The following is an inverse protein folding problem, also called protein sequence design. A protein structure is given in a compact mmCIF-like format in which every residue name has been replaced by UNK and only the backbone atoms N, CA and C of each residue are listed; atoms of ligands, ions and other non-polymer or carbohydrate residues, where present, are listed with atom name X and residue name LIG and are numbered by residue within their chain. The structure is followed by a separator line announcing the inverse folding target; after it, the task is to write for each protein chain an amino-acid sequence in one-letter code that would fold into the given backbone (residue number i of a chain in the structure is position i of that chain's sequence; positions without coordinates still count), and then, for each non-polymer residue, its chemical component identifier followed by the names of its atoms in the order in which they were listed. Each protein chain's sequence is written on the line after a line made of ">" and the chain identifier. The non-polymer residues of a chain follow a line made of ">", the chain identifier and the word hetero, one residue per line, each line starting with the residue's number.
data_IF_191061765762
#
_entry.id   IF_191061765762
#
_cell.length_a   1.000
_cell.length_b   1.000
_cell.length_c   1.000
_cell.angle_alpha   90.00
_cell.angle_beta   90.00
_cell.angle_gamma   90.00
#
_symmetry.space_group_name_H-M   'P 1'
#
loop_
_entity.id
_entity.type
_entity.pdbx_description
1 polymer ?
#
# COMPACT_ATOMS: atom_id res chain seq x y z
N UNK A 1 -2.71 -6.88 32.55
CA UNK A 1 -1.44 -6.53 32.52
C UNK A 1 -0.87 -6.59 31.15
N UNK A 2 -0.73 -7.33 30.29
CA UNK A 2 0.12 -7.49 29.10
C UNK A 2 -0.14 -6.62 28.18
N UNK A 3 -1.12 -6.23 27.50
CA UNK A 3 -1.92 -5.44 26.60
C UNK A 3 -1.35 -3.90 27.25
N UNK A 4 -1.82 -3.61 28.53
CA UNK A 4 -1.20 -1.99 29.17
C UNK A 4 -0.07 -1.92 28.92
N UNK A 5 1.14 -2.68 29.24
CA UNK A 5 2.35 -2.63 29.09
C UNK A 5 2.43 -2.54 27.92
N UNK A 6 2.06 -3.20 26.89
CA UNK A 6 2.51 -3.03 25.16
C UNK A 6 2.13 -1.59 24.92
N UNK A 7 0.70 -1.16 25.58
CA UNK A 7 0.41 0.38 25.00
C UNK A 7 1.60 1.37 25.50
N UNK A 8 2.25 0.95 26.68
CA UNK A 8 3.43 2.10 26.87
C UNK A 8 4.17 2.18 26.49
N UNK A 9 4.73 0.80 25.76
CA UNK A 9 5.68 0.79 24.49
C UNK A 9 5.48 1.35 23.02
N UNK A 10 3.91 1.58 22.43
CA UNK A 10 3.55 1.71 21.51
C UNK A 10 3.35 0.45 20.51
N UNK A 11 3.38 -0.70 20.95
CA UNK A 11 3.12 -2.26 20.59
C UNK A 11 1.55 -2.56 20.38
N UNK A 12 0.87 -2.18 20.95
CA UNK A 12 -0.58 -1.86 20.86
C UNK A 12 -1.64 -1.59 19.74
N UNK A 13 -1.15 -1.25 19.04
CA UNK A 13 -2.25 -0.79 17.74
C UNK A 13 -2.97 -1.30 17.45
N UNK A 14 -4.47 -1.26 17.40
CA UNK A 14 -5.09 -2.09 16.56
C UNK A 14 -5.06 -1.81 15.51
N UNK A 15 -4.44 -1.99 14.45
CA UNK A 15 -4.47 -1.81 12.87
C UNK A 15 -4.81 -3.19 12.13
N UNK A 16 -5.09 -4.41 12.87
CA UNK A 16 -5.21 -5.56 12.28
C UNK A 16 -6.42 -5.43 10.81
N UNK A 17 -5.51 -6.00 9.43
CA UNK A 17 -6.02 -5.76 8.11
C UNK A 17 -6.40 -4.16 7.97
N UNK A 18 -5.97 -3.34 8.89
CA UNK A 18 -6.30 -2.12 8.05
C UNK A 18 -4.71 -1.74 7.67
N UNK A 19 -4.86 -0.20 6.60
CA UNK A 19 -3.67 0.03 6.05
C UNK A 19 -2.07 0.17 6.63
N UNK A 20 -2.52 0.56 8.13
CA UNK A 20 -1.26 -0.08 8.82
C UNK A 20 -0.67 -1.18 9.22
N UNK A 21 -1.27 -2.26 8.99
CA UNK A 21 -1.03 -3.60 8.98
C UNK A 21 -0.06 -4.05 8.01
N UNK A 22 0.72 -3.30 7.61
CA UNK A 22 1.51 -3.49 6.52
C UNK A 22 2.25 -4.31 6.15
N UNK A 23 2.72 -5.34 5.47
CA UNK A 23 3.85 -6.29 5.34
C UNK A 23 5.35 -5.79 4.14
N UNK A 24 6.09 -5.19 4.88
CA UNK A 24 7.65 -4.83 4.00
C UNK A 24 8.57 -6.40 3.99
N UNK A 25 9.01 -6.23 3.01
CA UNK A 25 10.71 -6.51 3.07
C UNK A 25 11.51 -5.59 3.47
N UNK A 26 12.93 -6.27 4.13
CA UNK A 26 13.89 -5.16 4.73
C UNK A 26 14.51 -4.15 2.88
N UNK A 27 14.48 -4.38 1.88
CA UNK A 27 14.90 -3.47 0.69
C UNK A 27 16.19 -3.02 0.85
N UNK A 28 16.66 -2.31 0.05
CA UNK A 28 18.10 -1.96 0.17
C UNK A 28 18.79 -1.28 1.57
N UNK A 29 17.86 -1.91 2.33
CA UNK A 29 18.17 -1.21 3.36
C UNK A 29 19.05 -2.38 4.22
N UNK A 30 18.46 -3.57 3.50
CA UNK A 30 19.24 -4.93 4.32
C UNK A 30 19.73 -6.12 3.40
N UNK A 31 19.08 -5.87 2.36
CA UNK A 31 19.12 -7.00 1.37
C UNK A 31 20.13 -6.16 -0.45
N UNK A 32 21.00 -7.26 -0.51
CA UNK A 32 21.63 -7.74 -1.62
C UNK A 32 21.51 -7.43 -2.98
N UNK A 33 20.22 -8.16 -3.10
CA UNK A 33 19.20 -8.16 -3.82
C UNK A 33 17.76 -7.03 -4.45
N UNK A 34 18.13 -6.02 -3.36
CA UNK A 34 16.57 -4.82 -3.50
C UNK A 34 16.97 -4.33 -4.72
N UNK A 35 16.14 -3.62 -5.23
CA UNK A 35 16.23 -2.36 -6.34
C UNK A 35 16.12 -1.09 -5.93
N UNK A 36 15.20 -1.34 -4.70
CA UNK A 36 15.08 -0.28 -3.91
C UNK A 36 14.63 -0.36 -2.50
N UNK A 37 14.66 0.74 -1.94
CA UNK A 37 14.66 0.47 -0.07
C UNK A 37 12.92 0.24 -0.20
N UNK A 38 12.85 0.46 1.09
CA UNK A 38 11.02 -0.36 1.93
C UNK A 38 11.06 0.13 2.73
N UNK A 39 11.58 0.02 3.74
CA UNK A 39 11.22 0.41 5.12
C UNK A 39 11.21 1.61 5.39
N UNK A 40 12.12 2.82 4.73
CA UNK A 40 11.29 4.71 5.16
C UNK A 40 10.05 4.71 3.89
N UNK A 41 9.81 3.80 3.17
CA UNK A 41 8.52 3.96 2.81
C UNK A 41 7.31 3.78 3.44
N UNK A 42 7.53 2.32 4.21
CA UNK A 42 6.56 2.13 5.12
C UNK A 42 6.76 2.38 6.09
N UNK A 43 7.40 3.03 6.37
CA UNK A 43 7.18 3.99 7.70
C UNK A 43 6.23 5.34 7.58
N UNK A 44 7.00 6.00 6.14
CA UNK A 44 6.11 7.32 5.73
C UNK A 44 4.56 7.04 5.37
N UNK A 45 4.26 6.09 5.04
CA UNK A 45 3.08 5.70 4.55
C UNK A 45 2.54 5.54 6.46
N UNK A 46 3.04 4.62 7.19
CA UNK A 46 2.13 4.08 8.71
C UNK A 46 2.50 5.91 9.09
N UNK A 47 3.39 6.50 9.06
CA UNK A 47 2.91 8.26 9.82
C UNK A 47 1.67 8.89 8.91
N UNK A 48 1.66 9.03 7.76
CA UNK A 48 0.87 9.55 6.60
C UNK A 48 -0.71 8.81 7.37
N UNK A 49 -0.97 7.58 7.86
CA UNK A 49 -2.58 6.97 8.39
C UNK A 49 -2.17 6.17 9.31
N UNK A 50 -1.43 7.44 10.29
CA UNK A 50 -1.39 7.18 11.68
C UNK A 50 -2.79 7.39 12.69
N UNK A 51 -3.70 7.84 11.85
CA UNK A 51 -4.70 8.54 12.71
C UNK A 51 -5.96 7.10 12.81
N UNK A 52 -6.53 6.81 14.10
CA UNK A 52 -7.34 5.63 13.90
C UNK A 52 -8.42 5.80 13.26
N UNK A 53 -9.15 6.61 13.43
CA UNK A 53 -10.27 7.07 13.04
C UNK A 53 -10.45 7.19 11.80
N UNK A 54 -9.50 7.31 11.09
CA UNK A 54 -8.87 7.56 9.54
C UNK A 54 -9.04 5.98 9.33
N UNK A 55 -8.18 4.97 9.83
CA UNK A 55 -7.86 3.80 9.39
C UNK A 55 -9.26 3.16 9.40
N UNK A 56 -10.54 3.41 10.64
CA UNK A 56 -11.34 2.96 10.61
C UNK A 56 -12.89 2.88 9.53
N UNK A 57 -12.44 4.51 9.32
CA UNK A 57 -13.40 4.51 8.10
C UNK A 57 -12.64 4.32 6.73
N UNK A 58 -11.85 4.14 6.63
CA UNK A 58 -10.70 3.52 5.08
C UNK A 58 -11.55 2.00 5.28
N UNK A 59 -11.70 1.33 6.38
CA UNK A 59 -11.56 -0.42 6.48
C UNK A 59 -10.51 -1.51 6.00
N UNK A 60 -10.90 -2.59 5.64
CA UNK A 60 -10.02 -3.46 5.20
C UNK A 60 -9.31 -3.10 4.01
N UNK A 61 -7.93 -2.85 4.67
CA UNK A 61 -7.22 -2.66 3.02
C UNK A 61 -5.73 -3.34 3.02
N UNK A 62 -5.13 -3.83 3.04
CA UNK A 62 -4.02 -4.57 2.73
C UNK A 62 -2.91 -4.07 2.26
N UNK A 63 -1.75 -3.43 2.17
CA UNK A 63 -0.76 -2.86 1.63
C UNK A 63 0.47 -3.45 1.94
N UNK A 64 1.14 -3.60 0.61
CA UNK A 64 2.02 -4.54 0.52
C UNK A 64 3.41 -4.16 0.27
N UNK A 65 4.51 -4.21 0.69
CA UNK A 65 5.82 -3.40 -0.05
C UNK A 65 6.91 -4.81 -0.32
N UNK A 66 7.20 -4.28 -1.55
CA UNK A 66 8.59 -5.07 -1.66
C UNK A 66 9.54 -4.07 -2.38
N UNK A 67 10.70 -4.00 -2.13
CA UNK A 67 11.93 -3.33 -2.46
C UNK A 67 12.57 -4.23 -4.08
N UNK A 68 12.41 -5.43 -4.45
CA UNK A 68 12.51 -5.87 -5.68
C UNK A 68 11.53 -7.24 -5.95
N UNK A 69 11.41 -7.93 -7.10
CA UNK A 69 10.49 -8.42 -8.08
C UNK A 69 10.81 -9.74 -7.54
N UNK A 70 11.58 -10.33 -6.01
CA UNK A 70 11.36 -11.86 -5.43
C UNK A 70 10.55 -11.59 -4.29
N UNK A 71 9.67 -10.24 -4.62
CA UNK A 71 8.72 -10.57 -3.81
C UNK A 71 8.38 -10.69 -2.77
N UNK A 72 9.67 -10.62 -1.70
CA UNK A 72 9.34 -11.27 -0.28
C UNK A 72 8.28 -10.58 0.50
N UNK A 73 8.14 -9.56 0.31
CA UNK A 73 6.64 -9.16 0.66
C UNK A 73 4.71 -9.27 0.27
N UNK A 74 5.39 -10.28 -0.22
CA UNK A 74 3.87 -10.51 -1.74
C UNK A 74 3.01 -8.99 -2.47
N UNK A 75 4.10 -8.51 -3.04
CA UNK A 75 3.15 -6.90 -2.96
C UNK A 75 2.26 -7.33 -4.39
N UNK A 76 2.52 -8.45 -5.02
CA UNK A 76 1.30 -9.20 -5.97
C UNK A 76 -0.20 -9.74 -5.82
N UNK A 77 -0.08 -9.82 -4.25
CA UNK A 77 -1.33 -9.89 -3.57
C UNK A 77 -1.70 -9.17 -2.27
N UNK A 78 -1.08 -8.20 -2.41
CA UNK A 78 -1.87 -6.87 -1.65
C UNK A 78 -2.82 -5.83 -2.14
N UNK A 79 -3.84 -5.96 -1.61
CA UNK A 79 -5.13 -4.87 -2.38
C UNK A 79 -4.38 -3.67 -2.99
N UNK A 80 -3.02 -2.83 -2.49
CA UNK A 80 -2.45 -2.28 -3.34
C UNK A 80 -1.14 -2.88 -2.98
N UNK A 81 -0.60 -3.23 -4.01
CA UNK A 81 1.53 -3.72 -3.98
C UNK A 81 1.86 -2.35 -4.06
N UNK A 82 3.07 -2.51 -4.02
CA UNK A 82 4.63 -1.48 -3.82
C UNK A 82 5.42 -2.39 -4.56
N UNK A 83 5.96 -2.13 -5.66
CA UNK A 83 7.49 -2.61 -6.16
C UNK A 83 8.10 -2.03 -6.63
N UNK A 84 9.17 -2.26 -5.96
CA UNK A 84 10.86 -1.26 -5.56
C UNK A 84 11.36 -1.74 -7.03
N UNK A 85 11.84 -0.72 -7.92
CA UNK A 85 12.27 -0.53 -9.23
C UNK A 85 13.19 0.33 -9.59
N UNK A 86 14.57 -0.17 -10.04
CA UNK A 86 15.43 0.87 -10.35
C UNK A 86 15.74 1.38 -11.98
N UNK A 87 15.34 2.47 -11.71
CA UNK A 87 15.60 2.87 -13.23
C UNK A 87 16.83 4.43 -13.46
N UNK A 88 18.12 3.75 -14.02
CA UNK A 88 19.62 4.66 -13.70
C UNK A 88 19.82 4.90 -12.61
N UNK A 89 19.92 4.15 -11.98
CA UNK A 89 20.58 4.00 -10.63
C UNK A 89 19.61 4.65 -9.44
N UNK A 90 18.30 4.58 -9.90
CA UNK A 90 17.40 5.66 -8.72
C UNK A 90 16.38 4.53 -8.56
N UNK A 91 16.25 5.22 -7.03
CA UNK A 91 14.61 4.39 -7.11
C UNK A 91 13.61 4.52 -6.93
N UNK A 92 12.98 3.63 -8.04
CA UNK A 92 11.08 4.06 -8.68
C UNK A 92 10.20 3.00 -8.08
N UNK A 93 9.02 3.16 -7.69
CA UNK A 93 8.06 2.50 -7.22
C UNK A 93 6.99 2.46 -7.83
N UNK A 94 6.67 1.01 -8.34
CA UNK A 94 5.67 0.83 -9.16
C UNK A 94 4.04 0.35 -8.27
N UNK A 95 3.32 1.28 -8.48
CA UNK A 95 2.12 0.41 -7.73
C UNK A 95 0.80 -0.30 -8.69
N UNK A 96 0.58 -1.31 -7.77
CA UNK A 96 -0.27 -2.40 -8.58
C UNK A 96 -1.65 -2.45 -7.83
N UNK A 97 -2.55 -2.43 -8.25
CA UNK A 97 -3.75 -2.53 -7.32
C UNK A 97 -4.80 -3.89 -7.86
N UNK A 98 -5.77 -4.61 -6.81
CA UNK A 98 -7.04 -5.08 -6.93
C UNK A 98 -6.16 -6.72 -6.13
N UNK A 99 -4.63 -7.01 -6.03
CA UNK A 99 -4.13 -8.19 -5.64
C UNK A 99 -5.17 -8.68 -4.25
N UNK A 100 -5.55 -9.80 -3.77
CA UNK A 100 -5.92 -10.21 -2.86
C UNK A 100 -5.59 -12.20 -2.53
N UNK A 101 -5.37 -12.10 -1.79
CA UNK A 101 -4.64 -13.48 -0.45
C UNK A 101 -6.24 -13.96 -0.31
N UNK A 102 -6.16 -15.39 -0.16
CA UNK A 102 -6.75 -16.41 0.24
C UNK A 102 -8.06 -16.86 -0.79
N UNK A 103 -9.36 -17.50 -0.21
CA UNK A 103 -10.06 -17.32 -1.22
C UNK A 103 -10.87 -17.07 -2.41
N UNK A 104 -10.03 -15.80 -2.26
CA UNK A 104 -11.08 -15.02 -3.62
C UNK A 104 -9.44 -14.25 -4.32
N UNK A 105 -8.72 -15.47 -4.21
CA UNK A 105 -7.29 -14.92 -5.05
C UNK A 105 -7.41 -14.39 -6.11
N UNK A 106 -6.29 -13.17 -6.05
CA UNK A 106 -6.45 -12.41 -7.15
C UNK A 106 -4.76 -11.61 -7.24
N UNK A 107 -4.00 -11.62 -8.66
CA UNK A 107 -2.91 -10.76 -8.75
C UNK A 107 -3.56 -9.34 -9.15
N UNK A 108 -2.79 -8.43 -7.87
CA UNK A 108 -2.69 -7.32 -8.41
C UNK A 108 -2.17 -6.89 -10.27
N UNK A 109 -3.36 -5.77 -10.60
CA UNK A 109 -2.50 -5.38 -11.65
C UNK A 109 -1.70 -4.06 -11.71
N UNK A 110 -0.71 -4.15 -12.63
CA UNK A 110 0.11 -2.59 -12.70
C UNK A 110 -0.68 -1.33 -13.15
N UNK A 111 -0.89 -0.17 -12.54
CA UNK A 111 -1.90 0.62 -12.55
C UNK A 111 -1.71 2.13 -13.81
N UNK A 112 0.20 2.06 -13.67
CA UNK A 112 0.94 2.78 -15.09
C UNK A 112 2.11 3.17 -14.79
N UNK A 113 2.90 4.38 -14.69
CA UNK A 113 4.31 4.95 -14.47
C UNK A 113 4.60 4.20 -12.94
N UNK A 114 6.13 4.53 -12.24
CA UNK A 114 6.28 4.27 -11.24
C UNK A 114 6.87 5.77 -10.72
N UNK A 115 6.23 5.87 -9.69
CA UNK A 115 6.56 7.12 -8.90
C UNK A 115 8.09 7.39 -8.11
N UNK A 116 8.48 8.08 -7.91
CA UNK A 116 9.88 8.15 -7.18
C UNK A 116 9.62 8.12 -5.83
N UNK A 117 10.16 7.92 -4.89
CA UNK A 117 10.60 7.90 -3.72
C UNK A 117 9.81 8.90 -2.87
N UNK A 118 9.74 10.26 -2.87
CA UNK A 118 9.35 11.24 -2.78
C UNK A 118 7.30 11.31 -3.00
N UNK A 119 7.52 10.77 -3.95
CA UNK A 119 5.74 11.01 -4.95
C UNK A 119 4.89 9.40 -4.14
N UNK A 120 5.62 8.36 -4.17
CA UNK A 120 5.03 7.34 -3.91
C UNK A 120 3.70 7.36 -2.53
N UNK A 121 4.48 7.97 -1.30
CA UNK A 121 2.96 8.28 -0.53
C UNK A 121 1.80 9.00 -1.27
N UNK A 122 2.09 9.98 -1.30
CA UNK A 122 1.16 10.68 -2.17
C UNK A 122 0.17 10.01 -3.21
N UNK A 123 1.01 9.38 -3.07
CA UNK A 123 0.18 8.52 -4.75
C UNK A 123 -0.77 7.76 -3.86
N UNK A 124 -0.08 6.86 -2.71
CA UNK A 124 -0.92 5.71 -1.73
C UNK A 124 -2.22 6.73 -1.21
N UNK A 125 -1.78 7.93 -0.78
CA UNK A 125 -3.09 8.84 -0.14
C UNK A 125 -4.13 9.09 -0.99
N UNK A 126 -3.76 9.28 -2.43
CA UNK A 126 -4.77 9.46 -4.16
C UNK A 126 -5.70 8.24 -4.13
N UNK A 127 -4.80 7.25 -4.20
CA UNK A 127 -5.52 5.71 -4.31
C UNK A 127 -6.55 6.04 -2.99
N UNK A 128 -6.11 5.79 -1.84
CA UNK A 128 -7.19 5.80 -0.85
C UNK A 128 -8.35 6.57 -1.27
N UNK A 129 -7.86 8.54 -1.10
CA UNK A 129 -9.05 9.20 -1.09
C UNK A 129 -10.27 8.66 -2.59
N UNK A 130 -9.66 8.17 -3.56
CA UNK A 130 -10.49 7.96 -5.12
C UNK A 130 -11.47 6.89 -4.61
N UNK A 131 -10.88 5.85 -3.86
CA UNK A 131 -11.25 4.64 -3.24
C UNK A 131 -12.55 5.16 -2.02
N UNK A 132 -12.35 5.90 -1.03
CA UNK A 132 -13.57 6.51 -0.34
C UNK A 132 -14.74 7.36 -1.01
N UNK A 133 -14.12 7.86 -2.25
CA UNK A 133 -14.99 8.77 -2.86
C UNK A 133 -16.11 8.13 -3.38
N UNK A 134 -15.55 7.18 -4.41
CA UNK A 134 -16.25 5.99 -5.13
C UNK A 134 -17.26 4.71 -4.49
N UNK A 135 -16.77 4.47 -3.45
CA UNK A 135 -17.32 3.21 -3.14
C UNK A 135 -18.57 3.40 -2.17
N UNK A 136 -19.61 2.42 -2.13
CA UNK A 136 -20.93 1.95 -1.50
C UNK A 136 -20.52 2.10 -0.13
N UNK A 137 -21.74 2.40 0.95
CA UNK A 137 -22.24 3.00 2.41
C UNK A 137 -21.26 1.12 2.52
N UNK A 138 -20.22 1.09 3.73
CA UNK A 138 -19.72 -0.01 4.34
C UNK A 138 -18.76 -1.27 3.01
N UNK A 139 -18.70 -0.32 1.57
CA UNK A 139 -17.83 -1.21 0.87
C UNK A 139 -16.35 -1.42 1.05
N UNK A 140 -15.41 -2.55 0.89
CA UNK A 140 -14.21 -2.54 1.24
C UNK A 140 -13.39 -2.22 -0.21
N UNK A 141 -12.33 -1.61 -0.28
CA UNK A 141 -11.13 -1.72 -0.97
C UNK A 141 -11.23 -2.57 -2.34
N UNK A 142 -11.18 -3.61 -1.51
CA UNK A 142 -11.14 -4.89 -2.94
C UNK A 142 -12.42 -5.01 -3.59
N UNK A 143 -13.80 -4.97 -2.92
CA UNK A 143 -14.96 -4.76 -3.71
C UNK A 143 -14.94 -3.88 -4.39
N UNK A 144 -15.22 -2.79 -4.02
CA UNK A 144 -14.72 -1.14 -4.64
C UNK A 144 -14.23 -1.90 -6.23
N UNK A 145 -13.04 -1.75 -6.22
CA UNK A 145 -12.09 -2.04 -7.43
C UNK A 145 -12.54 -2.98 -8.33
N UNK A 146 -12.81 -4.41 -7.68
CA UNK A 146 -13.69 -5.36 -8.37
C UNK A 146 -14.98 -5.00 -9.21
N UNK A 147 -15.77 -4.03 -8.82
CA UNK A 147 -16.79 -3.29 -9.22
C UNK A 147 -16.55 -2.18 -10.15
N UNK A 148 -15.57 -1.56 -10.29
CA UNK A 148 -15.14 -0.42 -10.53
C UNK A 148 -13.93 -0.35 -11.73
N UNK A 149 -13.69 -1.44 -11.42
CA UNK A 149 -12.06 -1.55 -12.20
C UNK A 149 -11.21 -0.42 -11.97
N UNK A 150 -10.10 -0.36 -12.75
CA UNK A 150 -8.62 0.47 -12.74
C UNK A 150 -9.01 1.62 -13.29
N UNK A 151 -9.78 2.19 -13.50
CA UNK A 151 -10.11 3.03 -14.59
C UNK A 151 -9.97 4.33 -13.93
N UNK A 152 -10.74 4.95 -12.92
CA UNK A 152 -11.22 5.53 -11.73
C UNK A 152 -9.73 6.13 -11.26
N UNK A 153 -8.88 5.10 -10.66
CA UNK A 153 -7.39 5.21 -9.81
C UNK A 153 -6.13 5.77 -10.72
N UNK A 154 -6.66 5.36 -12.09
CA UNK A 154 -5.52 5.76 -12.90
C UNK A 154 -5.98 7.05 -13.15
N UNK A 155 -7.18 7.22 -13.74
CA UNK A 155 -7.30 8.59 -13.57
C UNK A 155 -7.33 9.88 -12.68
N UNK A 156 -7.48 9.14 -11.26
CA UNK A 156 -6.54 10.64 -10.28
C UNK A 156 -5.52 10.15 -10.02
N UNK A 157 -4.54 9.26 -10.48
CA UNK A 157 -2.96 9.16 -10.50
C UNK A 157 -2.30 9.61 -11.41
N UNK A 158 -2.67 9.75 -12.63
CA UNK A 158 -2.16 10.77 -13.78
C UNK A 158 -2.76 11.48 -14.36
N UNK A 159 -4.12 11.89 -14.66
CA UNK A 159 -4.73 12.39 -15.25
C UNK A 159 -4.65 14.54 -14.82
N UNK A 160 -3.97 14.43 -13.10
CA UNK A 160 -3.97 15.58 -12.66
C UNK A 160 -2.15 16.24 -13.18
N UNK A 161 -1.57 15.55 -14.41
CA UNK A 161 -0.44 15.95 -14.54
C UNK A 161 -0.22 16.41 -15.95
N UNK A 162 -1.59 17.05 -16.71
CA UNK A 162 -1.67 17.92 -18.17
C UNK A 162 -2.17 19.19 -17.44
#
# INVERSE_FOLDING_TARGET
>A
DLWLALREQGLADANLDHIGDMICCPGLDYCSLANARSIPIAERISQRFADLDRQYDIGELRLKISGCINACGHHHVGHIGILGVDRKDQEYYQITLGGAPGEDAAIGTKVGAAFSAAEIVDAIETVVNTYLAIRQPKERFIDTFRRVGDAPFKESLYDKAA
#
